data_IF_493568690072
#
_entry.id   IF_493568690072
#
_cell.length_a   1.000
_cell.length_b   1.000
_cell.length_c   1.000
_cell.angle_alpha   90.00
_cell.angle_beta   90.00
_cell.angle_gamma   90.00
#
_symmetry.space_group_name_H-M   'P 1'
#
loop_
_entity.id
_entity.type
_entity.pdbx_description
1 polymer ?
#
# COMPACT_ATOMS: atom_id res chain seq x y z
N UNK A 1 -19.25 22.28 7.60
CA UNK A 1 -18.55 21.49 6.80
C UNK A 1 -19.49 21.14 6.26
N UNK A 2 -18.65 21.51 4.76
CA UNK A 2 -18.81 20.85 3.35
C UNK A 2 -19.05 19.21 3.01
N UNK A 3 -19.91 18.73 2.51
CA UNK A 3 -19.90 17.49 2.30
C UNK A 3 -19.61 17.32 0.63
N UNK A 4 -19.11 16.63 0.50
CA UNK A 4 -18.59 16.71 -1.42
C UNK A 4 -18.99 15.19 -1.97
N UNK A 5 -19.73 14.95 -2.79
CA UNK A 5 -20.66 13.56 -3.34
C UNK A 5 -20.44 13.68 -4.64
N UNK A 6 -19.81 12.95 -5.34
CA UNK A 6 -19.59 12.59 -6.20
C UNK A 6 -20.19 11.52 -7.00
N UNK A 7 -20.78 11.60 -7.86
CA UNK A 7 -22.02 10.89 -8.66
C UNK A 7 -20.92 9.64 -9.49
N UNK A 8 -20.20 9.83 -9.88
CA UNK A 8 -19.30 9.26 -11.20
C UNK A 8 -18.39 7.96 -10.40
N UNK A 9 -18.30 7.50 -8.78
CA UNK A 9 -17.78 6.95 -8.20
C UNK A 9 -18.51 5.43 -8.70
N UNK A 10 -17.62 4.08 -9.26
CA UNK A 10 -18.05 2.89 -8.79
C UNK A 10 -18.10 2.64 -7.69
N UNK A 11 -19.11 1.94 -7.40
CA UNK A 11 -19.46 1.36 -5.69
C UNK A 11 -19.41 -0.71 -5.98
N UNK A 12 -19.36 -1.10 -4.79
CA UNK A 12 -19.57 -2.60 -4.99
C UNK A 12 -18.84 -3.41 -5.83
N UNK A 13 -17.53 -3.00 -6.30
CA UNK A 13 -16.98 -3.60 -7.06
C UNK A 13 -15.81 -4.05 -6.43
N UNK A 14 -15.15 -5.96 -6.71
CA UNK A 14 -14.28 -6.26 -6.23
C UNK A 14 -13.55 -7.42 -7.32
N UNK A 15 -12.19 -7.83 -7.00
CA UNK A 15 -11.43 -8.94 -7.35
C UNK A 15 -11.29 -10.16 -6.60
N UNK A 16 -10.99 -10.83 -7.27
CA UNK A 16 -10.82 -12.27 -6.02
C UNK A 16 -10.76 -13.06 -6.85
N UNK A 17 -9.54 -14.57 -6.10
CA UNK A 17 -9.20 -15.40 -6.23
C UNK A 17 -8.62 -15.90 -7.65
N UNK A 18 -8.03 -14.82 -7.61
CA UNK A 18 -7.12 -15.20 -8.96
C UNK A 18 -5.36 -15.32 -8.52
N UNK A 19 -4.75 -14.90 -9.32
CA UNK A 19 -3.09 -14.80 -9.41
C UNK A 19 -3.33 -14.02 -10.80
N UNK A 20 -2.64 -12.42 -10.57
CA UNK A 20 -2.28 -11.47 -11.30
C UNK A 20 -0.51 -11.95 -11.37
N UNK A 21 0.48 -11.82 -12.93
CA UNK A 21 1.46 -11.92 -12.87
C UNK A 21 1.94 -11.14 -14.16
N UNK A 22 2.51 -9.97 -13.77
CA UNK A 22 3.43 -9.42 -14.89
C UNK A 22 4.16 -9.58 -15.52
N UNK A 23 4.40 -9.66 -16.92
CA UNK A 23 4.99 -10.34 -17.76
C UNK A 23 6.09 -9.62 -17.83
N UNK A 24 7.92 -9.66 -17.96
CA UNK A 24 8.95 -8.84 -18.12
C UNK A 24 10.08 -9.76 -18.95
N UNK A 25 11.21 -9.02 -19.24
CA UNK A 25 11.58 -9.60 -20.09
C UNK A 25 12.84 -9.89 -18.94
N UNK A 26 13.07 -11.42 -18.79
CA UNK A 26 14.21 -12.04 -18.22
C UNK A 26 15.44 -11.76 -18.00
N UNK A 27 15.90 -10.82 -19.37
CA UNK A 27 16.58 -10.77 -19.56
C UNK A 27 17.95 -9.65 -18.85
N UNK A 28 16.44 -9.14 -18.58
CA UNK A 28 16.96 -7.99 -17.54
C UNK A 28 16.25 -8.13 -15.82
N UNK A 29 17.21 -8.70 -14.88
CA UNK A 29 16.62 -9.02 -13.96
C UNK A 29 15.90 -7.78 -12.70
N UNK A 30 16.19 -6.28 -13.36
CA UNK A 30 15.29 -5.40 -13.19
C UNK A 30 14.92 -4.39 -14.14
N UNK A 31 14.15 -4.92 -15.06
CA UNK A 31 13.02 -4.63 -16.02
C UNK A 31 11.76 -3.99 -15.59
N UNK A 32 11.74 -2.80 -16.13
CA UNK A 32 10.67 -1.75 -15.22
C UNK A 32 9.87 -1.67 -16.75
N UNK A 33 9.93 -1.96 -18.09
CA UNK A 33 9.71 -1.66 -19.26
C UNK A 33 7.67 -3.13 -18.90
N UNK A 34 7.53 -2.97 -17.96
CA UNK A 34 5.90 -3.80 -17.37
C UNK A 34 5.03 -3.28 -16.78
N UNK A 35 4.20 -3.63 -16.23
CA UNK A 35 2.93 -3.59 -15.34
C UNK A 35 3.40 -2.93 -13.69
N UNK A 36 3.51 -1.65 -13.63
CA UNK A 36 4.10 -1.50 -12.21
C UNK A 36 3.01 -1.61 -10.98
N UNK A 37 1.87 -1.71 -11.73
CA UNK A 37 0.73 -2.00 -10.38
C UNK A 37 -0.49 -3.06 -10.87
N UNK A 38 -0.72 -4.02 -9.91
CA UNK A 38 -1.40 -4.72 -10.40
C UNK A 38 -3.03 -4.29 -9.80
N UNK A 39 -3.42 -3.55 -9.20
CA UNK A 39 -5.06 -3.11 -8.48
C UNK A 39 -4.67 -1.84 -8.47
N UNK A 40 -5.02 -0.46 -9.21
CA UNK A 40 -5.32 0.51 -8.56
C UNK A 40 -6.80 0.72 -8.89
N UNK A 41 -7.09 1.88 -7.18
CA UNK A 41 -9.10 1.58 -6.69
C UNK A 41 -8.71 3.32 -6.88
N UNK A 42 -9.43 3.88 -7.95
CA UNK A 42 -9.64 5.33 -8.01
C UNK A 42 -11.20 5.57 -8.61
N UNK A 43 -11.40 6.26 -7.38
CA UNK A 43 -12.69 7.28 -7.74
C UNK A 43 -13.99 5.89 -7.56
N UNK A 44 -13.55 5.23 -6.66
CA UNK A 44 -14.03 3.99 -6.11
C UNK A 44 -14.76 4.38 -4.64
N UNK A 45 -16.11 3.28 -4.44
CA UNK A 45 -16.05 3.08 -3.07
C UNK A 45 -16.52 1.89 -2.81
N UNK A 46 -16.80 1.42 -1.71
CA UNK A 46 -17.13 -0.03 -1.17
C UNK A 46 -16.73 -1.02 -2.20
N UNK A 47 -14.82 -1.29 -2.31
CA UNK A 47 -14.62 -1.86 -3.21
C UNK A 47 -13.91 -3.10 -2.11
N UNK A 48 -13.45 -4.04 -2.66
CA UNK A 48 -12.75 -5.17 -2.54
C UNK A 48 -11.71 -5.97 -3.30
N UNK A 49 -10.53 -6.33 -2.26
CA UNK A 49 -9.10 -7.79 -3.59
C UNK A 49 -9.37 -8.42 -2.14
N UNK A 50 -9.64 -9.51 -2.84
CA UNK A 50 -9.52 -11.10 -1.98
C UNK A 50 -8.75 -12.10 -2.31
N UNK A 51 -8.19 -12.52 -1.36
CA UNK A 51 -7.52 -13.84 -2.17
C UNK A 51 -7.16 -13.53 -3.95
N UNK A 52 -5.97 -12.47 -3.86
CA UNK A 52 -5.10 -12.11 -5.31
C UNK A 52 -3.29 -12.50 -4.68
N UNK A 53 -3.16 -13.09 -5.99
CA UNK A 53 -1.56 -13.64 -5.67
C UNK A 53 -1.04 -12.73 -6.83
N UNK A 54 -0.14 -11.62 -6.45
CA UNK A 54 0.19 -10.32 -7.38
C UNK A 54 1.71 -11.09 -7.81
N UNK A 55 2.40 -10.75 -8.71
CA UNK A 55 3.84 -12.02 -8.97
C UNK A 55 4.46 -10.25 -9.85
N UNK A 56 5.71 -9.93 -10.25
CA UNK A 56 6.66 -9.72 -10.75
C UNK A 56 6.18 -7.79 -10.78
N UNK A 57 5.42 -7.36 -10.22
CA UNK A 57 5.01 -5.77 -9.94
C UNK A 57 5.70 -4.75 -9.84
N UNK A 58 6.25 -4.23 -10.12
CA UNK A 58 7.57 -2.65 -9.88
C UNK A 58 6.95 -1.75 -9.06
N UNK A 59 6.27 -1.15 -8.98
CA UNK A 59 5.22 -0.78 -7.98
C UNK A 59 4.80 -0.90 -6.96
N UNK A 60 3.15 -1.40 -7.43
CA UNK A 60 2.58 -1.80 -5.96
C UNK A 60 1.51 -2.98 -6.36
N UNK A 61 1.15 -4.13 -5.61
CA UNK A 61 -0.02 -4.95 -5.98
C UNK A 61 -1.18 -4.41 -6.06
N UNK A 62 -1.30 -3.74 -4.57
CA UNK A 62 -2.70 -3.04 -4.39
C UNK A 62 -2.02 -1.66 -4.08
N UNK A 63 -3.16 -0.46 -4.51
CA UNK A 63 -2.99 0.33 -4.19
C UNK A 63 -4.07 1.45 -4.15
N UNK A 64 -4.43 2.12 -3.27
CA UNK A 64 -5.84 2.85 -2.87
C UNK A 64 -5.69 4.45 -3.14
N UNK A 65 -5.77 4.89 -4.29
CA UNK A 65 -6.07 6.15 -4.62
C UNK A 65 -6.72 7.46 -3.85
N UNK A 66 -6.71 8.65 -3.85
CA UNK A 66 -7.15 9.66 -2.92
C UNK A 66 -8.63 9.48 -2.83
N UNK A 67 -9.04 8.95 -3.81
CA UNK A 67 -10.67 9.27 -4.23
C UNK A 67 -10.67 8.17 -4.17
N UNK A 68 -9.86 6.57 -3.77
CA UNK A 68 -10.81 5.58 -3.25
C UNK A 68 -11.33 5.65 -1.94
N UNK A 69 -12.18 5.18 -1.45
CA UNK A 69 -12.47 5.10 0.11
C UNK A 69 -13.42 3.69 0.65
N UNK A 70 -13.58 3.07 1.48
CA UNK A 70 -14.09 1.79 2.03
C UNK A 70 -13.94 0.80 1.44
N UNK A 71 -12.29 0.94 0.91
CA UNK A 71 -11.98 -0.73 0.64
C UNK A 71 -11.18 -1.64 1.66
N UNK A 72 -11.55 -2.72 1.43
CA UNK A 72 -10.97 -3.89 2.07
C UNK A 72 -10.31 -5.03 1.02
N UNK A 73 -8.94 -5.01 1.51
CA UNK A 73 -7.82 -5.61 0.55
C UNK A 73 -7.61 -6.73 2.11
N UNK A 74 -8.14 -8.18 1.33
CA UNK A 74 -7.78 -9.36 2.46
C UNK A 74 -7.01 -10.42 2.24
N UNK A 75 -6.54 -11.19 2.93
CA UNK A 75 -5.34 -12.77 2.29
C UNK A 75 -5.15 -12.31 0.69
N UNK A 76 -4.48 -11.53 0.66
CA UNK A 76 -3.94 -11.28 -0.49
C UNK A 76 -2.21 -11.52 -0.32
N UNK A 77 -1.04 -11.80 -1.25
CA UNK A 77 0.21 -12.05 -1.40
C UNK A 77 0.75 -11.44 -2.48
N UNK A 78 1.93 -10.42 -2.01
CA UNK A 78 2.69 -10.03 -3.24
C UNK A 78 3.93 -11.00 -3.29
N UNK A 79 4.61 -11.38 -4.19
CA UNK A 79 5.85 -11.94 -4.37
C UNK A 79 6.87 -11.58 -5.55
N UNK A 80 7.96 -11.96 -5.47
CA UNK A 80 8.52 -11.89 -6.93
C UNK A 80 8.77 -10.31 -7.23
N UNK A 81 8.60 -9.23 -6.98
CA UNK A 81 8.53 -8.10 -7.17
C UNK A 81 10.03 -7.47 -8.18
N UNK A 82 9.88 -7.04 -9.23
CA UNK A 82 11.10 -7.00 -10.29
C UNK A 82 10.48 -5.77 -10.87
N UNK A 83 12.01 -4.74 -10.50
CA UNK A 83 12.40 -3.37 -10.17
C UNK A 83 13.83 -3.23 -10.11
N UNK A 84 14.27 -1.92 -10.29
CA UNK A 84 14.81 -1.13 -9.22
C UNK A 84 14.56 -1.12 -7.89
N UNK A 85 15.70 -0.90 -7.26
CA UNK A 85 15.42 -1.00 -5.58
C UNK A 85 15.69 0.68 -5.21
N UNK A 86 14.84 1.55 -4.69
CA UNK A 86 14.29 2.71 -4.46
C UNK A 86 13.47 3.87 -5.13
N UNK A 87 13.18 4.96 -4.73
CA UNK A 87 12.02 5.67 -5.44
C UNK A 87 10.48 5.06 -4.73
N UNK A 88 9.77 5.31 -5.99
CA UNK A 88 8.33 4.71 -5.59
C UNK A 88 8.02 3.26 -6.13
N UNK A 89 8.96 2.87 -6.06
CA UNK A 89 9.45 1.35 -6.46
C UNK A 89 8.46 0.54 -5.42
N UNK A 90 8.28 -0.90 -5.59
CA UNK A 90 7.93 -1.85 -4.62
C UNK A 90 7.41 -1.51 -2.83
N UNK A 91 5.84 -0.30 -3.34
CA UNK A 91 5.00 0.29 -1.93
C UNK A 91 3.70 -0.92 -2.23
N UNK A 92 4.60 -2.26 -1.59
CA UNK A 92 3.44 -3.22 -1.99
C UNK A 92 1.74 -3.00 -1.89
N UNK A 93 1.40 -2.81 -0.58
CA UNK A 93 0.09 -2.71 0.06
C UNK A 93 -0.07 -1.07 0.14
N UNK A 94 -0.42 -0.10 -0.56
CA UNK A 94 -0.31 1.24 0.10
C UNK A 94 -1.86 1.90 -0.84
N UNK A 95 -1.71 3.12 0.98
CA UNK A 95 -2.93 3.58 0.54
C UNK A 95 -2.69 4.97 0.85
N UNK A 96 -3.13 5.93 0.03
CA UNK A 96 -3.73 7.30 0.31
C UNK A 96 -5.09 7.78 0.15
N UNK A 97 -6.15 6.79 0.19
CA UNK A 97 -7.09 7.00 0.21
C UNK A 97 -7.41 6.99 1.74
N UNK A 98 -9.18 6.64 1.83
CA UNK A 98 -9.44 6.62 3.48
C UNK A 98 -10.49 5.60 3.83
N UNK A 99 -10.79 4.87 4.75
CA UNK A 99 -11.18 4.10 5.10
C UNK A 99 -11.06 2.89 4.51
N UNK A 100 -10.16 2.51 4.38
CA UNK A 100 -8.96 1.47 3.98
C UNK A 100 -8.51 0.49 4.85
N UNK A 101 -8.55 -0.98 5.04
CA UNK A 101 -8.25 -1.75 5.69
C UNK A 101 -7.61 -2.80 4.79
N UNK A 102 -6.96 -3.17 4.79
CA UNK A 102 -5.59 -4.11 4.95
C UNK A 102 -5.36 -5.15 5.79
N UNK A 103 -6.14 -6.50 5.39
CA UNK A 103 -5.89 -7.35 6.72
C UNK A 103 -5.06 -8.61 5.94
N UNK A 104 -4.99 -9.80 6.88
CA UNK A 104 -4.18 -10.71 6.70
C UNK A 104 -3.45 -11.18 5.41
N UNK A 105 -2.70 -9.74 4.50
CA UNK A 105 -1.76 -9.61 3.63
C UNK A 105 -0.73 -10.02 3.67
N UNK A 106 -0.04 -10.78 3.05
CA UNK A 106 2.13 -10.93 2.75
C UNK A 106 2.38 -10.12 1.72
N UNK A 107 3.74 -9.44 2.47
CA UNK A 107 4.24 -8.68 0.67
C UNK A 107 5.68 -9.49 1.21
N UNK A 108 6.78 -9.84 0.00
CA UNK A 108 8.30 -9.84 0.16
C UNK A 108 8.92 -9.28 -0.88
N UNK A 109 10.44 -8.86 -0.08
CA UNK A 109 11.30 -7.80 -0.68
C UNK A 109 10.84 -6.39 -1.48
N UNK A 110 9.43 -6.34 -0.54
CA UNK A 110 8.78 -4.43 -0.69
C UNK A 110 9.89 -3.84 -0.33
N UNK A 111 10.08 -2.35 -0.31
CA UNK A 111 10.13 -1.20 0.71
C UNK A 111 9.78 -0.37 0.74
N UNK A 112 8.36 -0.52 0.82
CA UNK A 112 7.10 0.03 2.03
C UNK A 112 6.33 -1.04 2.19
N UNK A 113 6.26 -2.18 2.22
CA UNK A 113 5.41 -3.03 2.11
C UNK A 113 3.65 -2.64 2.42
N UNK A 114 3.54 -2.06 3.82
CA UNK A 114 2.61 -1.86 4.35
C UNK A 114 2.36 -0.21 4.61
N UNK A 115 2.00 0.17 3.53
CA UNK A 115 2.10 2.05 4.19
C UNK A 115 1.20 3.27 3.04
N UNK A 116 0.58 4.05 4.21
CA UNK A 116 0.11 5.23 3.44
C UNK A 116 0.64 6.22 3.63
N UNK A 117 0.48 7.01 2.62
CA UNK A 117 1.03 8.40 2.61
C UNK A 117 0.52 9.73 2.06
N UNK A 118 0.94 10.79 1.23
CA UNK A 118 0.57 11.81 0.84
C UNK A 118 -0.63 12.46 1.49
N UNK A 119 -0.94 13.19 2.45
CA UNK A 119 -1.74 13.58 3.19
C UNK A 119 -3.13 12.69 3.18
N UNK A 120 -2.68 11.02 3.42
CA UNK A 120 -3.98 9.86 3.13
C UNK A 120 -4.84 10.38 4.78
N UNK A 121 -6.44 10.78 4.31
CA UNK A 121 -7.36 10.58 5.92
C UNK A 121 -7.48 9.67 6.01
N UNK A 122 -7.78 9.62 7.35
CA UNK A 122 -8.12 8.28 8.19
C UNK A 122 -9.32 8.05 8.15
N UNK A 123 -9.60 7.41 8.56
CA UNK A 123 -8.86 5.83 9.35
C UNK A 123 -8.67 5.16 8.02
N UNK A 124 -7.79 4.43 7.99
CA UNK A 124 -6.77 3.38 7.40
C UNK A 124 -6.14 2.24 8.65
N UNK A 125 -5.99 1.38 8.15
CA UNK A 125 -5.76 0.15 8.97
C UNK A 125 -4.95 -1.25 7.98
N UNK A 126 -3.93 -1.61 8.81
CA UNK A 126 -3.48 -2.78 8.38
C UNK A 126 -2.80 -3.71 9.56
N UNK A 127 -3.63 -4.79 9.39
CA UNK A 127 -4.20 -6.00 10.33
C UNK A 127 -3.49 -7.26 10.05
N UNK A 128 -2.92 -7.94 11.21
CA UNK A 128 -2.26 -9.51 10.86
C UNK A 128 -2.11 -9.50 9.19
N UNK A 129 -0.92 -8.71 9.11
CA UNK A 129 0.22 -8.05 8.28
C UNK A 129 1.33 -9.19 8.23
N UNK A 130 1.80 -9.44 7.34
CA UNK A 130 3.09 -9.83 7.54
C UNK A 130 4.43 -9.70 6.53
N UNK A 131 5.39 -9.08 6.85
CA UNK A 131 6.51 -9.18 5.38
C UNK A 131 7.76 -9.67 5.76
N UNK A 132 8.70 -10.21 4.55
CA UNK A 132 9.81 -10.86 4.87
C UNK A 132 10.56 -10.51 3.64
N UNK A 133 11.83 -10.08 4.22
CA UNK A 133 12.82 -9.51 3.44
C UNK A 133 12.69 -8.38 2.64
N UNK A 134 12.29 -7.23 3.70
CA UNK A 134 11.93 -5.60 3.68
C UNK A 134 12.72 -5.08 3.25
N UNK A 135 12.86 -4.31 2.13
CA UNK A 135 14.50 -3.36 2.08
C UNK A 135 14.45 -1.97 2.29
N UNK A 136 12.76 -1.66 3.03
CA UNK A 136 13.12 -0.24 3.16
C UNK A 136 11.59 -0.36 4.25
N UNK A 137 11.59 0.83 4.97
CA UNK A 137 10.78 1.03 6.18
C UNK A 137 9.15 0.89 5.82
N UNK A 138 8.42 0.46 6.51
CA UNK A 138 6.47 0.47 6.32
C UNK A 138 6.37 1.41 7.23
N UNK A 139 5.27 1.98 7.32
CA UNK A 139 4.63 3.05 8.29
C UNK A 139 3.94 4.52 7.28
N UNK A 140 3.93 5.13 7.40
CA UNK A 140 3.69 6.46 6.75
C UNK A 140 4.82 6.86 6.26
N UNK A 141 4.76 7.06 4.37
CA UNK A 141 5.45 7.44 3.88
C UNK A 141 5.41 9.31 3.57
N UNK A 142 6.40 9.60 2.64
CA UNK A 142 6.11 11.26 2.71
C UNK A 142 5.42 12.18 3.57
N UNK A 143 4.36 12.72 3.39
CA UNK A 143 3.35 13.95 4.08
C UNK A 143 2.58 13.24 4.74
N UNK A 144 1.85 13.31 5.90
CA UNK A 144 0.97 13.58 7.04
C UNK A 144 -0.10 12.85 6.28
N UNK A 145 0.25 11.37 6.96
CA UNK A 145 -1.37 10.43 6.91
C UNK A 145 -1.35 10.84 8.04
N UNK A 146 -3.13 10.64 8.62
CA UNK A 146 -3.69 10.48 9.73
C UNK A 146 -4.53 9.43 9.91
N UNK A 147 -4.27 8.68 11.72
CA UNK A 147 -5.66 8.12 11.79
C UNK A 147 -4.53 7.05 11.42
N UNK A 148 -4.19 6.46 11.28
CA UNK A 148 -3.89 5.09 10.83
C UNK A 148 -3.25 3.84 11.77
N UNK A 149 -4.18 2.41 11.71
CA UNK A 149 -3.73 1.57 12.93
C UNK A 149 -2.54 0.70 12.20
N UNK A 150 -1.46 0.26 12.64
CA UNK A 150 -1.22 -1.06 12.52
C UNK A 150 -1.27 -1.97 13.93
N UNK A 151 -2.19 -2.93 13.07
CA UNK A 151 -2.30 -3.88 14.49
C UNK A 151 -2.02 -4.99 14.13
N UNK A 152 -0.63 -6.19 15.11
CA UNK A 152 -0.61 -7.22 14.93
C UNK A 152 0.54 -7.29 13.39
N UNK A 153 1.23 -6.68 13.54
CA UNK A 153 1.96 -6.42 11.89
C UNK A 153 3.49 -6.82 12.27
N UNK A 154 4.16 -7.29 10.99
CA UNK A 154 5.69 -7.89 11.28
C UNK A 154 6.26 -7.35 10.41
N UNK A 155 7.12 -7.08 10.38
CA UNK A 155 8.10 -6.75 9.42
C UNK A 155 9.55 -7.32 9.67
N UNK A 156 10.06 -7.75 8.98
CA UNK A 156 11.16 -8.86 8.63
C UNK A 156 12.30 -8.05 7.79
N UNK A 157 13.23 -7.70 8.17
CA UNK A 157 14.22 -6.70 7.57
C UNK A 157 14.71 -5.85 7.38
N UNK A 158 13.42 -4.78 8.13
CA UNK A 158 13.70 -2.94 8.48
C UNK A 158 12.54 -2.80 9.09
N UNK A 159 12.52 -1.48 9.48
CA UNK A 159 11.45 -0.70 10.40
C UNK A 159 10.21 -0.58 9.87
N UNK A 160 8.93 -1.02 11.14
CA UNK A 160 7.82 -0.41 11.35
C UNK A 160 7.82 1.12 11.40
N UNK A 161 7.93 2.76 11.25
CA UNK A 161 8.16 3.31 11.95
C UNK A 161 7.17 4.78 11.62
N UNK A 162 6.75 5.68 12.34
CA UNK A 162 6.29 6.81 12.21
C UNK A 162 7.65 7.86 12.50
N UNK A 163 7.90 8.78 12.02
CA UNK A 163 9.21 9.85 12.09
C UNK A 163 9.00 11.11 11.22
N UNK A 164 9.90 11.88 11.76
CA UNK A 164 10.19 13.27 10.94
C UNK A 164 10.81 12.93 10.31
N UNK A 165 10.48 13.07 8.77
CA UNK A 165 11.01 12.98 7.54
C UNK A 165 11.87 14.59 7.37
N UNK A 166 11.71 15.51 8.24
CA UNK A 166 12.95 16.80 8.02
C UNK A 166 11.87 17.62 6.79
N UNK A 167 12.30 18.54 6.23
CA UNK A 167 11.69 19.12 4.92
C UNK A 167 12.07 18.89 3.55
N UNK A 168 13.02 17.95 3.68
CA UNK A 168 13.91 17.31 2.27
C UNK A 168 12.56 16.54 1.35
N UNK A 169 13.12 16.89 0.32
CA UNK A 169 12.13 15.74 -0.99
C UNK A 169 10.46 16.35 -0.58
N UNK A 170 10.17 15.42 -0.34
CA UNK A 170 8.18 15.71 -0.34
C UNK A 170 8.24 15.25 1.44
N UNK A 171 8.84 15.45 2.38
CA UNK A 171 8.57 15.74 3.54
C UNK A 171 8.00 16.99 4.23
N UNK A 172 6.94 17.05 4.66
CA UNK A 172 6.79 17.86 5.49
C UNK A 172 6.73 17.92 6.73
N UNK A 173 7.69 17.22 7.79
CA UNK A 173 8.46 17.37 9.19
C UNK A 173 7.83 15.66 9.68
N UNK A 174 6.99 15.58 10.27
CA UNK A 174 6.37 14.52 11.01
C UNK A 174 5.25 14.12 9.96
N UNK A 175 5.24 12.48 9.38
CA UNK A 175 4.89 11.57 8.32
C UNK A 175 3.42 11.44 8.85
N UNK A 176 3.01 11.52 10.07
CA UNK A 176 1.79 11.22 10.59
C UNK A 176 1.34 11.65 11.69
N UNK A 177 0.06 11.88 11.42
CA UNK A 177 -0.77 12.08 12.84
C UNK A 177 -1.59 11.09 13.58
N UNK A 178 -2.19 10.82 14.65
CA UNK A 178 -3.31 10.50 15.51
C UNK A 178 -3.16 8.16 15.01
N UNK A 179 -2.28 8.11 15.04
CA UNK A 179 -1.76 7.08 15.08
C UNK A 179 -1.46 6.08 15.56
N UNK A 180 -1.19 4.60 15.57
CA UNK A 180 -0.83 3.76 16.75
C UNK A 180 -0.09 2.71 15.91
N UNK A 181 0.72 1.98 16.35
CA UNK A 181 1.37 0.42 16.02
C UNK A 181 0.82 0.01 17.30
N UNK A 182 0.37 -1.40 17.09
CA UNK A 182 -0.23 -2.17 18.54
C UNK A 182 -0.15 -4.00 18.09
N UNK A 183 0.86 -3.95 18.88
CA UNK A 183 1.35 -5.72 19.13
C UNK A 183 2.17 -5.97 17.85
N UNK A 184 3.11 -4.96 16.88
CA UNK A 184 3.81 -5.04 16.05
C UNK A 184 4.94 -5.40 16.55
#
# INVERSE_FOLDING_TARGET
VLRYSWPGRIAEAGLENLTLASDYDKKYPKDEDHCWTGVSIENAENCWVRRVNFKHFAGSAVIVQRTGSKTTVEDCVSTEPVSEIGGMRRSTFYTMGQQTLFQRCYSKQGIHDFSAGFCAAGPNAFVQCDSEESLGFSGSIDSWACGLLFDVVNIDGHDLVFKNLGQDKNGAGWNTGNSLFWQC
#
